data_IF_319508921583
#
_entry.id   IF_319508921583
#
_cell.length_a   1.000
_cell.length_b   1.000
_cell.length_c   1.000
_cell.angle_alpha   90.00
_cell.angle_beta   90.00
_cell.angle_gamma   90.00
#
_symmetry.space_group_name_H-M   'P 1'
#
loop_
_entity.id
_entity.type
_entity.pdbx_description
1 polymer ?
#
# COMPACT_ATOMS: atom_id res chain seq x y z
N UNK A 1 22.76 -44.38 -22.51
CA UNK A 1 20.92 -43.74 -23.01
C UNK A 1 20.98 -42.85 -22.20
N UNK A 2 21.21 -43.33 -20.63
CA UNK A 2 20.50 -42.49 -19.18
C UNK A 2 21.38 -40.72 -19.27
N UNK A 3 22.60 -40.72 -19.68
CA UNK A 3 23.00 -39.50 -19.88
C UNK A 3 22.47 -38.60 -20.68
N UNK A 4 22.04 -38.62 -22.17
CA UNK A 4 21.61 -38.30 -22.94
C UNK A 4 20.03 -37.96 -22.71
N UNK A 5 19.25 -38.40 -21.90
CA UNK A 5 17.99 -37.73 -21.22
C UNK A 5 18.19 -36.94 -20.20
N UNK A 6 19.04 -37.60 -19.62
CA UNK A 6 19.03 -36.21 -18.06
C UNK A 6 19.65 -35.45 -18.78
N UNK A 7 20.51 -34.84 -19.80
CA UNK A 7 21.38 -33.61 -20.77
C UNK A 7 20.30 -32.86 -21.53
N UNK A 8 18.64 -34.07 -22.26
CA UNK A 8 18.08 -33.24 -22.56
C UNK A 8 16.61 -32.67 -21.53
N UNK A 9 16.79 -32.81 -20.40
CA UNK A 9 15.91 -32.56 -19.67
C UNK A 9 16.78 -31.23 -18.97
N UNK A 10 17.81 -31.07 -18.69
CA UNK A 10 18.50 -29.93 -18.11
C UNK A 10 18.04 -29.02 -19.30
N UNK A 11 18.52 -29.09 -20.71
CA UNK A 11 18.21 -28.44 -21.64
C UNK A 11 16.76 -27.98 -21.39
N UNK A 12 15.96 -28.72 -21.37
CA UNK A 12 14.04 -28.40 -21.31
C UNK A 12 13.96 -27.36 -19.99
N UNK A 13 14.55 -27.75 -18.90
CA UNK A 13 14.55 -27.38 -17.72
C UNK A 13 15.01 -25.67 -18.05
N UNK A 14 16.27 -25.59 -18.32
CA UNK A 14 16.82 -24.17 -18.71
C UNK A 14 16.44 -23.01 -19.72
N UNK A 15 15.67 -23.72 -21.00
CA UNK A 15 14.91 -23.28 -21.81
C UNK A 15 13.53 -22.52 -21.19
N UNK A 16 12.72 -24.07 -20.37
CA UNK A 16 11.63 -23.13 -19.59
C UNK A 16 11.90 -22.14 -18.26
N UNK A 17 13.14 -22.03 -17.61
CA UNK A 17 13.92 -20.83 -16.54
C UNK A 17 13.59 -19.69 -17.41
N UNK A 18 14.72 -19.87 -18.67
CA UNK A 18 14.97 -18.82 -19.38
C UNK A 18 13.75 -17.71 -19.84
N UNK A 19 12.71 -19.01 -20.46
CA UNK A 19 11.50 -18.38 -20.92
C UNK A 19 10.46 -17.25 -19.47
N UNK A 20 10.17 -18.49 -18.66
CA UNK A 20 10.19 -17.77 -17.55
C UNK A 20 10.16 -16.58 -16.75
N UNK A 21 12.01 -16.65 -16.90
CA UNK A 21 12.47 -15.51 -16.49
C UNK A 21 12.58 -13.95 -17.63
N UNK A 22 12.29 -13.93 -18.45
CA UNK A 22 12.35 -12.98 -19.50
C UNK A 22 10.57 -12.43 -19.44
N UNK A 23 10.02 -13.32 -19.48
CA UNK A 23 8.25 -13.48 -19.15
C UNK A 23 8.47 -12.45 -17.48
N UNK A 24 8.62 -12.46 -16.68
CA UNK A 24 8.63 -11.97 -15.20
C UNK A 24 9.09 -11.01 -15.30
N UNK A 25 10.72 -10.77 -16.33
CA UNK A 25 11.09 -9.61 -16.36
C UNK A 25 10.68 -8.31 -17.03
N UNK A 26 10.31 -8.42 -18.42
CA UNK A 26 8.73 -8.00 -19.02
C UNK A 26 7.62 -7.28 -18.42
N UNK A 27 7.13 -8.66 -17.02
CA UNK A 27 5.50 -7.96 -16.53
C UNK A 27 6.05 -7.29 -15.82
N UNK A 28 7.45 -6.83 -14.62
CA UNK A 28 7.92 -6.01 -13.92
C UNK A 28 8.14 -4.91 -14.59
N UNK A 29 8.75 -4.98 -15.76
CA UNK A 29 9.12 -3.36 -17.10
C UNK A 29 7.96 -3.12 -16.98
N UNK A 30 6.53 -3.70 -17.79
CA UNK A 30 5.66 -3.21 -17.67
C UNK A 30 4.92 -2.63 -16.51
N UNK A 31 4.67 -3.32 -15.59
CA UNK A 31 4.07 -2.36 -14.17
C UNK A 31 4.71 -1.52 -13.66
N UNK A 32 6.39 -0.87 -13.78
CA UNK A 32 7.19 0.29 -13.46
C UNK A 32 6.97 1.44 -14.04
N UNK A 33 6.83 1.00 -15.51
CA UNK A 33 6.70 1.83 -16.67
C UNK A 33 5.43 2.46 -16.87
N UNK A 34 4.45 1.91 -16.63
CA UNK A 34 2.69 1.76 -16.68
C UNK A 34 2.14 2.44 -15.71
N UNK A 35 1.18 3.55 -15.44
CA UNK A 35 0.51 3.13 -14.44
C UNK A 35 -0.75 2.55 -13.94
N UNK A 36 -1.21 2.71 -12.74
CA UNK A 36 -1.89 1.64 -12.13
C UNK A 36 -3.02 1.45 -13.31
N UNK A 37 -3.22 -0.02 -13.34
CA UNK A 37 -5.08 -0.23 -13.89
C UNK A 37 -5.94 0.84 -13.59
N UNK A 38 -7.48 0.78 -14.40
CA UNK A 38 -8.18 1.95 -14.22
C UNK A 38 -9.11 1.63 -12.89
N UNK A 39 -9.27 0.25 -12.75
CA UNK A 39 -9.73 -0.40 -11.35
C UNK A 39 -9.64 -0.30 -10.18
N UNK A 40 -7.90 -0.28 -10.06
CA UNK A 40 -7.18 0.17 -8.67
C UNK A 40 -7.51 1.68 -8.82
N UNK A 41 -7.05 2.20 -9.89
CA UNK A 41 -7.20 3.79 -8.99
C UNK A 41 -8.69 4.14 -8.84
N UNK A 42 -9.77 3.05 -9.61
CA UNK A 42 -11.28 3.53 -9.00
C UNK A 42 -11.52 3.12 -7.81
N UNK A 43 -10.44 2.06 -6.79
CA UNK A 43 -10.34 1.75 -5.47
C UNK A 43 -10.11 2.54 -4.73
N UNK A 44 -8.84 3.55 -5.35
CA UNK A 44 -8.46 4.07 -4.36
C UNK A 44 -9.33 5.35 -4.19
N UNK A 45 -10.00 6.18 -5.18
CA UNK A 45 -10.91 6.64 -4.63
C UNK A 45 -12.17 6.79 -4.92
N UNK A 46 -13.08 5.73 -4.81
CA UNK A 46 -14.07 4.97 -3.91
C UNK A 46 -13.30 5.62 -2.65
N UNK A 47 -12.43 4.66 -1.79
CA UNK A 47 -12.26 4.13 -0.48
C UNK A 47 -11.47 5.48 -0.16
N UNK A 48 -11.48 6.36 -0.65
CA UNK A 48 -10.69 8.01 -0.37
C UNK A 48 -12.19 8.70 -0.26
N UNK A 49 -13.27 8.85 -1.18
CA UNK A 49 -14.36 9.71 -0.86
C UNK A 49 -15.15 8.83 0.55
N UNK A 50 -14.94 7.70 1.13
CA UNK A 50 -15.14 7.14 1.73
C UNK A 50 -15.03 7.92 3.28
N UNK A 51 -13.83 7.72 3.20
CA UNK A 51 -12.86 7.91 3.76
C UNK A 51 -12.97 9.90 4.41
N UNK A 52 -13.17 10.28 3.47
CA UNK A 52 -13.80 11.63 3.53
C UNK A 52 -14.98 11.95 4.24
N UNK A 53 -15.69 11.41 4.09
CA UNK A 53 -17.25 10.88 4.63
C UNK A 53 -17.30 10.42 6.17
N UNK A 54 -16.70 9.52 6.46
CA UNK A 54 -16.04 9.09 7.77
C UNK A 54 -15.63 10.19 9.10
N UNK A 55 -14.57 11.06 7.80
CA UNK A 55 -13.73 12.38 8.59
C UNK A 55 -15.02 13.25 8.73
N UNK A 56 -15.53 13.61 7.97
CA UNK A 56 -17.05 14.66 8.28
C UNK A 56 -17.94 13.87 9.50
N UNK A 57 -18.18 13.03 9.44
CA UNK A 57 -19.25 12.09 10.07
C UNK A 57 -19.00 12.25 12.01
N UNK A 58 -17.61 11.66 11.73
CA UNK A 58 -16.81 11.54 13.26
C UNK A 58 -15.98 12.58 13.49
N UNK A 59 -15.67 13.36 12.90
CA UNK A 59 -14.99 14.53 13.58
C UNK A 59 -15.38 15.92 13.00
N UNK A 60 -16.52 15.98 12.04
CA UNK A 60 -16.53 17.34 11.57
C UNK A 60 -15.27 17.93 10.78
N UNK A 61 -14.25 17.34 10.04
CA UNK A 61 -13.74 17.52 9.66
C UNK A 61 -13.66 17.26 7.71
N UNK A 62 -14.26 18.43 6.84
CA UNK A 62 -14.35 18.53 5.52
C UNK A 62 -13.10 18.93 4.71
N UNK A 63 -11.59 19.26 5.25
CA UNK A 63 -11.16 19.51 4.59
C UNK A 63 -10.16 18.17 3.29
N UNK A 64 -10.03 18.97 2.47
CA UNK A 64 -10.34 17.65 1.24
C UNK A 64 -8.82 17.27 1.31
N UNK A 65 -8.18 15.71 1.94
CA UNK A 65 -7.01 15.51 1.82
C UNK A 65 -6.74 14.75 0.48
N UNK A 66 -5.72 15.15 -0.37
CA UNK A 66 -4.87 14.30 -1.25
C UNK A 66 -4.20 13.56 -1.26
N UNK A 67 -4.88 12.41 -2.23
CA UNK A 67 -3.88 10.94 -2.30
C UNK A 67 -3.64 10.95 -3.60
N UNK A 68 -2.10 10.67 -3.38
CA UNK A 68 -1.23 10.62 -4.71
C UNK A 68 -0.72 9.08 -4.85
N UNK A 69 -0.47 8.68 -5.71
CA UNK A 69 0.68 7.52 -6.07
C UNK A 69 1.71 7.53 -6.45
N UNK A 70 2.83 7.28 -5.58
CA UNK A 70 4.45 7.67 -6.07
C UNK A 70 5.31 6.13 -6.32
N UNK A 71 5.67 6.22 -7.40
CA UNK A 71 6.74 5.40 -7.80
C UNK A 71 7.87 5.96 -7.21
N UNK A 72 8.22 6.94 -6.73
CA UNK A 72 8.96 7.09 -5.82
C UNK A 72 9.70 6.60 -4.21
N UNK A 73 8.69 5.87 -4.01
CA UNK A 73 8.69 5.97 -2.50
C UNK A 73 10.08 4.66 -2.31
N UNK A 74 10.59 4.68 -0.82
CA UNK A 74 11.28 3.46 -1.06
C UNK A 74 10.90 1.98 -0.52
N UNK A 75 11.12 1.18 -1.27
CA UNK A 75 10.41 -0.06 -1.10
C UNK A 75 9.86 -1.17 0.11
N UNK A 76 10.79 -0.66 0.93
CA UNK A 76 10.16 -0.50 2.45
C UNK A 76 9.24 -0.07 3.07
N UNK A 77 8.68 1.51 2.19
CA UNK A 77 7.70 1.46 2.93
C UNK A 77 6.20 1.78 2.36
N UNK A 78 5.34 1.44 2.51
CA UNK A 78 3.78 0.81 2.24
C UNK A 78 3.28 2.43 2.21
N UNK A 79 3.00 3.58 2.69
CA UNK A 79 1.83 4.83 2.46
C UNK A 79 3.24 6.24 3.13
N UNK A 80 2.84 6.70 3.48
CA UNK A 80 3.04 8.49 4.17
C UNK A 80 2.24 9.64 4.21
N UNK A 81 1.38 9.62 5.14
CA UNK A 81 1.12 11.19 5.28
C UNK A 81 2.29 11.95 5.54
N UNK A 82 1.88 13.36 4.79
CA UNK A 82 2.91 14.08 4.88
C UNK A 82 2.22 15.83 5.52
N UNK A 83 3.08 16.54 6.10
CA UNK A 83 3.15 17.49 6.20
C UNK A 83 4.00 19.09 5.66
N UNK A 84 3.84 19.68 4.92
CA UNK A 84 4.51 20.62 4.65
C UNK A 84 4.43 22.10 4.96
N UNK A 85 5.79 22.63 5.04
CA UNK A 85 6.50 23.89 5.36
C UNK A 85 4.98 24.98 5.18
N UNK A 86 4.42 24.55 4.08
CA UNK A 86 3.50 25.60 4.49
C UNK A 86 1.81 25.18 4.47
N UNK A 87 1.70 23.90 5.26
CA UNK A 87 0.85 24.01 5.62
C UNK A 87 -0.08 22.61 5.02
N UNK A 88 0.24 22.14 3.75
CA UNK A 88 -0.39 21.21 2.72
C UNK A 88 -0.01 20.19 3.28
N UNK A 89 -1.37 18.96 3.92
CA UNK A 89 -1.23 17.58 3.87
C UNK A 89 -1.72 17.16 2.60
N UNK A 90 -1.14 15.95 2.41
CA UNK A 90 -1.20 14.51 1.21
C UNK A 90 -0.55 13.29 1.76
N UNK A 91 -1.05 12.67 1.45
CA UNK A 91 -1.06 11.16 1.30
C UNK A 91 -0.81 10.79 0.30
N UNK A 92 0.58 9.75 0.48
CA UNK A 92 0.87 9.04 -0.66
C UNK A 92 1.37 7.58 -0.45
N UNK A 93 0.91 6.85 -1.74
CA UNK A 93 1.06 5.29 -1.44
C UNK A 93 1.73 4.95 -2.88
N UNK A 94 2.30 4.17 -2.02
CA UNK A 94 3.72 3.23 -2.65
C UNK A 94 3.03 2.70 -4.21
N UNK A 95 3.11 3.01 -5.14
CA UNK A 95 3.04 1.99 -6.50
C UNK A 95 3.19 0.87 -6.18
N UNK A 96 4.49 0.71 -6.50
CA UNK A 96 5.18 -0.41 -5.78
C UNK A 96 4.59 -1.77 -4.85
N UNK A 97 3.82 -1.20 -3.74
CA UNK A 97 3.41 -2.30 -3.13
C UNK A 97 1.77 -3.03 -3.70
N UNK A 98 0.74 -2.07 -4.67
CA UNK A 98 0.36 -2.56 -5.30
C UNK A 98 0.46 -3.58 -6.25
N UNK A 99 1.24 -4.06 -6.28
CA UNK A 99 1.93 -5.33 -7.23
C UNK A 99 1.55 -6.69 -6.31
N UNK A 100 1.79 -6.30 -5.12
CA UNK A 100 1.89 -7.32 -3.61
C UNK A 100 0.22 -7.64 -3.41
N UNK A 101 -0.30 -6.17 -3.29
CA UNK A 101 -1.71 -6.45 -2.51
C UNK A 101 -2.32 -5.53 -2.70
N UNK A 102 -3.47 -5.30 -3.74
CA UNK A 102 -4.31 -4.09 -4.16
C UNK A 102 -5.00 -3.89 -2.27
N UNK A 103 -6.07 -4.80 -2.14
CA UNK A 103 -6.86 -4.77 -1.07
C UNK A 103 -6.24 -4.54 0.19
N UNK A 104 -4.72 -4.86 0.90
CA UNK A 104 -3.87 -4.56 1.65
C UNK A 104 -3.54 -2.73 1.53
N UNK A 105 -3.44 -2.60 0.60
CA UNK A 105 -2.96 -0.93 -0.11
C UNK A 105 -4.24 -0.20 0.71
N UNK A 106 -5.79 -1.04 0.21
CA UNK A 106 -7.04 0.27 0.16
C UNK A 106 -7.12 -0.18 1.33
N UNK A 107 -7.48 -1.19 2.19
CA UNK A 107 -8.28 -1.78 3.27
C UNK A 107 -7.78 -1.47 4.46
N UNK A 108 -6.38 -1.40 4.57
CA UNK A 108 -5.33 -1.12 5.24
C UNK A 108 -4.77 -0.07 5.36
N UNK A 109 -3.16 0.41 4.17
CA UNK A 109 -2.81 1.21 4.30
C UNK A 109 -3.55 2.60 4.33
N UNK A 110 -4.22 2.55 3.41
CA UNK A 110 -4.81 4.40 2.74
C UNK A 110 -5.50 4.98 4.26
N UNK A 111 -6.49 3.88 5.08
CA UNK A 111 -6.83 3.98 6.46
C UNK A 111 -5.98 4.56 7.39
N UNK A 112 -4.89 3.86 7.41
CA UNK A 112 -3.90 4.23 8.02
C UNK A 112 -2.94 5.79 7.99
N UNK A 113 -2.88 5.95 6.83
CA UNK A 113 -1.74 7.15 6.27
C UNK A 113 -2.69 8.13 6.23
N UNK A 114 -4.29 7.84 6.18
CA UNK A 114 -5.56 8.93 6.42
C UNK A 114 -5.55 9.25 7.94
N UNK A 115 -5.81 8.56 8.72
CA UNK A 115 -5.66 8.55 10.21
C UNK A 115 -4.07 9.63 10.65
N UNK A 116 -3.62 9.69 10.47
CA UNK A 116 -2.08 10.32 10.45
C UNK A 116 -2.38 11.62 9.56
N UNK A 117 -2.91 11.81 8.34
CA UNK A 117 -3.41 12.94 7.92
C UNK A 117 -4.22 13.83 8.76
N UNK A 118 -5.02 13.18 8.95
CA UNK A 118 -6.21 13.51 10.30
C UNK A 118 -5.65 13.99 11.00
N UNK A 119 -4.59 13.63 12.02
CA UNK A 119 -3.82 14.18 12.86
C UNK A 119 -3.04 15.07 13.18
N UNK A 120 -2.75 15.45 11.66
CA UNK A 120 -2.18 16.70 10.75
C UNK A 120 -3.49 17.96 10.62
N UNK A 121 -4.30 17.62 10.65
CA UNK A 121 -5.38 18.63 10.66
C UNK A 121 -5.39 18.81 12.19
N UNK A 122 -6.02 17.91 12.55
CA UNK A 122 -6.17 18.23 14.78
C UNK A 122 -5.10 19.10 15.02
N UNK A 123 -3.75 19.35 14.22
CA UNK A 123 -2.92 20.09 14.67
C UNK A 123 -1.95 19.08 16.21
N UNK A 124 -2.68 17.81 15.45
CA UNK A 124 -1.57 16.87 16.71
C UNK A 124 -0.31 16.16 16.21
N UNK A 125 0.94 16.22 15.99
CA UNK A 125 2.30 16.00 15.88
C UNK A 125 3.29 14.79 16.64
N UNK A 126 2.12 14.61 17.43
CA UNK A 126 2.82 13.29 18.47
C UNK A 126 3.50 12.43 17.97
N UNK A 127 5.09 12.77 18.46
CA UNK A 127 5.92 11.71 18.17
C UNK A 127 5.56 10.32 18.71
N UNK A 128 4.58 9.64 19.84
CA UNK A 128 4.59 8.70 20.79
C UNK A 128 4.25 7.57 19.87
N UNK A 129 5.03 6.71 20.59
CA UNK A 129 5.04 5.28 19.33
C UNK A 129 5.00 5.21 17.62
N UNK A 130 6.39 5.88 17.30
CA UNK A 130 6.38 6.76 16.22
C UNK A 130 5.10 7.48 15.03
N UNK A 131 4.75 7.64 16.25
CA UNK A 131 3.56 8.44 15.53
C UNK A 131 2.29 7.84 15.49
N UNK A 132 2.25 6.32 15.97
CA UNK A 132 1.13 5.72 16.58
C UNK A 132 0.33 6.32 17.95
N UNK A 133 0.18 6.92 18.02
CA UNK A 133 -0.96 7.41 19.49
C UNK A 133 -2.06 6.88 19.56
N UNK A 134 -2.28 6.94 20.71
CA UNK A 134 -3.95 6.49 21.08
C UNK A 134 -5.01 7.36 20.65
N UNK A 135 -4.66 8.40 20.44
CA UNK A 135 -5.65 9.11 18.90
C UNK A 135 -5.17 9.10 17.98
N UNK A 136 -4.39 8.78 17.24
CA UNK A 136 -4.50 8.32 15.68
C UNK A 136 -5.06 6.61 15.92
N UNK A 137 -5.00 5.96 16.44
CA UNK A 137 -5.57 4.56 16.99
C UNK A 137 -6.78 4.68 16.85
N UNK A 138 -7.45 5.36 17.71
CA UNK A 138 -8.82 5.61 17.66
C UNK A 138 -9.40 6.66 16.22
N UNK A 139 -8.66 7.37 15.64
CA UNK A 139 -9.20 7.75 14.21
C UNK A 139 -8.72 6.86 13.34
N UNK A 140 -8.09 6.26 13.63
CA UNK A 140 -7.29 4.73 12.39
C UNK A 140 -9.19 4.03 12.68
N UNK A 141 -9.51 3.20 13.74
CA UNK A 141 -10.43 2.80 13.71
C UNK A 141 -11.80 3.29 13.57
N UNK A 142 -12.05 4.05 14.03
CA UNK A 142 -13.06 5.13 13.23
C UNK A 142 -13.18 5.45 12.01
N UNK A 143 -11.96 5.53 11.27
CA UNK A 143 -11.91 5.20 9.69
C UNK A 143 -12.34 3.95 9.25
N UNK A 144 -12.41 3.06 10.28
CA UNK A 144 -12.71 1.63 9.59
C UNK A 144 -11.73 0.98 8.90
N UNK A 145 -10.16 1.16 9.33
CA UNK A 145 -9.36 0.48 9.01
C UNK A 145 -9.07 -0.71 9.35
N UNK A 146 -8.73 -1.76 9.21
CA UNK A 146 -8.70 -3.11 9.15
C UNK A 146 -7.47 -3.40 10.39
N UNK A 147 -6.23 -2.88 10.19
CA UNK A 147 -5.40 -2.69 10.98
C UNK A 147 -4.69 -1.70 11.36
N UNK A 148 -5.43 -0.99 12.52
CA UNK A 148 -4.98 -0.03 13.56
C UNK A 148 -4.23 -0.35 14.42
N UNK A 149 -3.39 -1.11 14.47
CA UNK A 149 -2.81 -1.97 15.70
C UNK A 149 -1.56 -0.10 16.06
N UNK A 150 -0.70 -0.04 17.26
CA UNK A 150 0.24 0.34 17.26
C UNK A 150 1.41 -0.09 17.57
N UNK A 151 1.37 -1.55 16.94
CA UNK A 151 2.54 -2.34 16.65
C UNK A 151 2.25 -3.30 15.82
N UNK A 152 3.13 -3.05 15.03
CA UNK A 152 2.48 -3.70 13.46
C UNK A 152 3.08 -5.39 13.97
N UNK A 153 2.34 -6.39 13.99
CA UNK A 153 2.82 -7.79 13.81
C UNK A 153 3.30 -8.39 12.43
N UNK A 154 4.29 -8.40 12.49
CA UNK A 154 5.02 -8.88 11.28
C UNK A 154 4.43 -10.10 10.72
N UNK A 155 3.81 -10.70 11.25
CA UNK A 155 3.51 -12.18 10.78
C UNK A 155 1.67 -11.53 10.00
N UNK A 156 0.74 -10.89 10.07
CA UNK A 156 0.21 -10.53 9.46
C UNK A 156 0.58 -10.09 8.04
N UNK A 157 1.29 -9.15 7.94
CA UNK A 157 1.69 -8.80 6.47
C UNK A 157 2.03 -9.99 5.64
N UNK A 158 2.67 -10.55 5.91
CA UNK A 158 3.15 -11.77 5.26
C UNK A 158 2.28 -12.83 5.20
N UNK A 159 0.84 -13.20 5.77
CA UNK A 159 -0.17 -14.14 5.90
C UNK A 159 -1.04 -13.45 3.97
N UNK A 160 -1.38 -11.87 4.30
CA UNK A 160 -1.91 -11.54 3.34
C UNK A 160 -1.34 -11.25 1.87
N UNK A 161 -0.17 -11.86 2.11
CA UNK A 161 0.56 -11.99 0.86
C UNK A 161 0.28 -13.33 0.18
N UNK A 162 0.28 -14.62 0.90
CA UNK A 162 0.31 -15.86 1.36
C UNK A 162 -0.48 -16.63 1.13
N UNK A 163 -1.75 -15.73 1.14
CA UNK A 163 -3.52 -15.92 0.76
C UNK A 163 -3.14 -15.77 -0.76
N UNK A 164 -3.35 -17.03 -1.57
CA UNK A 164 -3.59 -17.20 -2.95
C UNK A 164 -4.92 -17.73 -3.30
N UNK A 165 -5.84 -17.99 -1.96
CA UNK A 165 -6.97 -18.30 -2.19
C UNK A 165 -8.23 -17.99 -0.99
#
# INVERSE_FOLDING_TARGET
MFLQRLKLFFILLTIISASLLIYFWYDNYKFKTSDLDESTKRKIYEKTVYLQKLAYSKFAISKNIPIKVSDKMPSNLFGAATLSQDGKIVVFLNKKRFKESIDYMIEDVLPHEYAHALMFVLGDLSKENGGHSKKWQSICKALEGKRCDRFVNYHDVIFDKTNLF
#
